data_IF_967081108494
#
_entry.id   IF_967081108494
#
_cell.length_a   1.000
_cell.length_b   1.000
_cell.length_c   1.000
_cell.angle_alpha   90.00
_cell.angle_beta   90.00
_cell.angle_gamma   90.00
#
_symmetry.space_group_name_H-M   'P 1'
#
loop_
_entity.id
_entity.type
_entity.pdbx_description
1 polymer ?
#
# COMPACT_ATOMS: atom_id res chain seq x y z
N UNK A 1 -11.67 -20.84 -2.86
CA UNK A 1 -12.48 -21.17 -1.65
C UNK A 1 -13.50 -19.89 -1.57
N UNK A 2 -14.84 -20.02 -1.54
CA UNK A 2 -15.66 -18.74 -1.06
C UNK A 2 -15.19 -18.21 0.15
N UNK A 3 -15.67 -16.94 0.17
CA UNK A 3 -15.11 -16.30 1.56
C UNK A 3 -16.59 -16.61 2.83
N UNK A 4 -17.77 -16.63 2.50
CA UNK A 4 -18.29 -17.19 3.54
C UNK A 4 -18.13 -18.47 4.44
N UNK A 5 -16.92 -19.42 3.33
CA UNK A 5 -16.05 -20.50 4.36
C UNK A 5 -15.09 -20.32 4.97
N UNK A 6 -14.48 -18.55 4.80
CA UNK A 6 -13.67 -18.51 6.25
C UNK A 6 -13.86 -17.96 7.31
N UNK A 7 -14.62 -18.05 7.82
CA UNK A 7 -15.61 -18.11 9.56
C UNK A 7 -15.66 -16.16 9.48
N UNK A 8 -15.99 -15.24 8.54
CA UNK A 8 -15.99 -14.33 8.68
C UNK A 8 -17.56 -13.40 9.28
N UNK A 9 -17.49 -13.09 9.59
CA UNK A 9 -19.29 -12.31 10.26
C UNK A 9 -20.26 -11.78 8.80
N UNK A 10 -21.17 -11.87 9.14
CA UNK A 10 -22.33 -11.69 8.35
C UNK A 10 -22.26 -10.24 7.56
N UNK A 11 -21.77 -9.02 8.66
CA UNK A 11 -21.43 -7.85 8.17
C UNK A 11 -20.57 -7.31 7.34
N UNK A 12 -19.44 -8.47 7.92
CA UNK A 12 -18.04 -8.36 6.65
C UNK A 12 -18.54 -9.22 4.84
N UNK A 13 -19.10 -10.38 5.37
CA UNK A 13 -18.94 -11.03 4.19
C UNK A 13 -20.36 -10.43 2.89
N UNK A 14 -21.44 -9.45 3.70
CA UNK A 14 -22.20 -8.21 2.96
C UNK A 14 -21.72 -7.02 1.93
N UNK A 15 -20.11 -6.41 3.09
CA UNK A 15 -19.63 -5.65 2.17
C UNK A 15 -18.46 -6.49 1.08
N UNK A 16 -18.36 -7.78 1.24
CA UNK A 16 -17.69 -8.01 0.31
C UNK A 16 -18.51 -8.44 -0.77
N UNK A 17 -19.32 -9.33 -0.61
CA UNK A 17 -20.52 -9.31 -1.82
C UNK A 17 -20.67 -7.80 -2.43
N UNK A 18 -20.74 -6.70 -1.59
CA UNK A 18 -20.79 -5.33 -2.42
C UNK A 18 -19.87 -4.78 -3.09
N UNK A 19 -18.43 -5.44 -2.91
CA UNK A 19 -17.77 -5.08 -3.43
C UNK A 19 -17.24 -6.21 -5.10
N UNK A 20 -18.33 -6.92 -5.25
CA UNK A 20 -18.33 -7.99 -6.11
C UNK A 20 -17.19 -8.97 -5.91
N UNK A 21 -16.57 -9.10 -4.91
CA UNK A 21 -15.70 -10.86 -4.32
C UNK A 21 -16.05 -11.64 -4.26
N UNK A 22 -16.08 -12.54 -4.86
CA UNK A 22 -16.92 -14.08 -5.06
C UNK A 22 -15.67 -15.26 -4.52
N UNK A 23 -14.82 -15.10 -4.57
CA UNK A 23 -13.68 -15.92 -4.32
C UNK A 23 -12.51 -15.43 -3.66
N UNK A 24 -12.07 -16.10 -2.68
CA UNK A 24 -10.72 -15.70 -1.86
C UNK A 24 -9.66 -16.21 -2.46
N UNK A 25 -8.74 -15.12 -3.06
CA UNK A 25 -7.76 -15.32 -3.17
C UNK A 25 -6.80 -16.06 -2.84
N UNK A 26 -5.05 -17.05 -2.96
CA UNK A 26 -4.55 -17.68 -2.21
C UNK A 26 -4.26 -16.97 -0.67
N UNK A 27 -4.15 -16.14 -0.93
CA UNK A 27 -3.40 -15.63 0.04
C UNK A 27 -4.22 -14.88 0.84
N UNK A 28 -5.02 -15.06 0.89
CA UNK A 28 -6.46 -14.82 1.62
C UNK A 28 -7.06 -16.09 2.70
N UNK A 29 -6.94 -16.98 1.40
CA UNK A 29 -7.79 -18.74 2.15
C UNK A 29 -6.29 -18.59 2.97
N UNK A 30 -5.71 -18.75 2.97
CA UNK A 30 -4.36 -19.18 4.01
C UNK A 30 -4.02 -18.31 5.21
N UNK A 31 -4.41 -16.99 4.88
CA UNK A 31 -4.01 -15.80 6.10
C UNK A 31 -5.16 -15.73 6.50
N UNK A 32 -6.46 -15.37 6.51
CA UNK A 32 -7.89 -15.42 6.63
C UNK A 32 -7.99 -15.72 8.35
N UNK A 33 -7.53 -17.32 8.22
CA UNK A 33 -8.68 -18.30 9.29
C UNK A 33 -7.45 -18.47 10.34
N UNK A 34 -5.99 -18.30 10.17
CA UNK A 34 -4.87 -18.00 11.03
C UNK A 34 -5.21 -16.85 11.69
N UNK A 35 -5.22 -15.14 10.63
CA UNK A 35 -5.13 -14.30 11.56
C UNK A 35 -6.70 -14.10 12.49
N UNK A 36 -7.77 -14.86 12.18
CA UNK A 36 -9.00 -14.82 13.32
C UNK A 36 -8.61 -15.71 14.02
N UNK A 37 -7.88 -16.67 14.25
CA UNK A 37 -7.14 -17.49 15.08
C UNK A 37 -6.65 -16.49 16.33
N UNK A 38 -6.40 -15.54 15.96
CA UNK A 38 -5.44 -14.55 16.77
C UNK A 38 -3.52 -14.94 16.57
N UNK A 39 -3.41 -15.87 15.72
CA UNK A 39 -1.87 -16.01 15.29
C UNK A 39 -1.36 -14.64 14.63
N UNK A 40 0.10 -14.39 14.89
CA UNK A 40 0.80 -14.03 14.75
C UNK A 40 1.29 -14.55 12.83
N UNK A 41 0.91 -13.79 11.94
CA UNK A 41 1.21 -14.02 10.83
C UNK A 41 2.43 -13.93 9.68
N UNK A 42 3.16 -14.65 9.18
CA UNK A 42 3.90 -13.21 7.73
C UNK A 42 3.73 -14.05 6.43
N UNK A 43 3.17 -13.30 6.20
CA UNK A 43 2.57 -13.48 4.45
C UNK A 43 3.54 -13.02 3.63
N UNK A 44 4.21 -14.02 2.96
CA UNK A 44 4.83 -13.25 1.79
C UNK A 44 4.31 -13.05 0.36
N UNK A 45 3.30 -12.42 -0.04
CA UNK A 45 3.08 -12.56 -1.66
C UNK A 45 3.52 -11.00 -2.30
N UNK A 46 3.03 -11.44 -3.53
CA UNK A 46 3.61 -10.02 -4.40
C UNK A 46 2.60 -9.09 -4.40
N UNK A 47 2.52 -7.70 -4.75
CA UNK A 47 1.53 -6.88 -4.89
C UNK A 47 -0.08 -7.23 -6.12
N UNK A 48 -0.81 -6.92 -5.43
CA UNK A 48 -1.93 -7.13 -6.54
C UNK A 48 -2.88 -8.51 -5.85
N UNK A 49 -1.97 -9.01 -5.18
CA UNK A 49 -2.68 -10.64 -4.91
C UNK A 49 -3.91 -10.56 -3.55
N UNK A 50 -3.89 -9.33 -3.06
CA UNK A 50 -5.62 -9.32 -2.14
C UNK A 50 -5.32 -9.22 -0.90
N UNK A 51 -3.67 -8.96 -0.69
CA UNK A 51 -2.86 -8.65 1.13
C UNK A 51 -3.97 -7.76 2.06
N UNK A 52 -4.15 -6.61 1.35
CA UNK A 52 -5.35 -5.51 1.87
C UNK A 52 -6.13 -6.40 2.28
N UNK A 53 -7.07 -7.13 1.90
CA UNK A 53 -8.49 -7.91 2.31
C UNK A 53 -7.75 -9.18 2.72
N UNK A 54 -6.51 -9.46 2.66
CA UNK A 54 -6.14 -10.77 3.72
C UNK A 54 -6.01 -10.33 5.42
N UNK A 55 -5.50 -9.20 5.71
CA UNK A 55 -4.89 -8.83 6.26
C UNK A 55 -5.83 -7.67 7.43
N UNK A 56 -7.02 -6.72 6.25
CA UNK A 56 -8.01 -6.17 7.10
C UNK A 56 -9.51 -7.12 7.28
N UNK A 57 -9.44 -8.10 6.88
CA UNK A 57 -10.69 -8.83 7.19
C UNK A 57 -11.02 -9.10 8.92
N UNK A 58 -9.88 -9.83 9.01
CA UNK A 58 -9.59 -10.44 10.22
C UNK A 58 -9.73 -9.26 11.32
N UNK A 59 -8.72 -8.02 11.06
CA UNK A 59 -8.44 -6.96 12.12
C UNK A 59 -10.03 -6.31 12.09
N UNK A 60 -10.71 -5.98 10.86
CA UNK A 60 -12.14 -5.39 10.99
C UNK A 60 -13.01 -6.42 11.95
N UNK A 61 -13.16 -7.56 11.94
CA UNK A 61 -13.42 -8.74 12.79
C UNK A 61 -13.57 -8.11 14.20
N UNK A 62 -11.89 -8.28 14.25
CA UNK A 62 -12.24 -7.73 15.87
C UNK A 62 -12.48 -6.24 16.65
N UNK A 63 -12.75 -5.34 15.69
CA UNK A 63 -12.77 -4.68 16.38
C UNK A 63 -14.25 -4.53 16.81
N UNK A 64 -14.34 -3.74 17.91
CA UNK A 64 -15.24 -3.52 18.74
C UNK A 64 -15.93 -1.62 18.38
N UNK A 65 -16.94 -1.84 17.65
CA UNK A 65 -17.43 -0.45 17.69
C UNK A 65 -17.58 0.41 18.85
N UNK A 66 -17.80 -0.24 19.95
CA UNK A 66 -18.46 0.50 21.28
C UNK A 66 -17.70 1.20 21.75
N UNK A 67 -15.94 0.52 21.72
CA UNK A 67 -14.74 1.25 22.23
C UNK A 67 -14.09 2.24 21.30
N UNK A 68 -14.32 3.55 21.29
CA UNK A 68 -13.73 4.52 20.62
C UNK A 68 -12.04 4.90 21.01
N UNK A 69 -11.59 3.86 20.58
CA UNK A 69 -10.12 3.48 20.71
C UNK A 69 -9.44 3.41 19.58
N UNK A 70 -8.10 3.57 19.56
CA UNK A 70 -7.48 2.88 18.35
C UNK A 70 -7.39 1.48 18.18
N UNK A 71 -7.67 0.69 17.86
CA UNK A 71 -7.68 -1.08 18.25
C UNK A 71 -6.53 -1.40 17.08
N UNK A 72 -6.28 -1.03 16.14
CA UNK A 72 -5.93 -1.49 14.94
C UNK A 72 -5.09 -0.86 14.34
N UNK A 73 -4.04 -0.64 14.06
CA UNK A 73 -2.84 0.40 13.04
C UNK A 73 -1.99 -0.46 11.97
N UNK A 74 -2.07 0.03 11.12
CA UNK A 74 -1.39 -0.26 9.57
C UNK A 74 -0.75 0.53 9.50
N UNK A 75 0.68 -0.15 9.13
CA UNK A 75 2.35 0.48 8.96
C UNK A 75 2.58 0.56 7.01
N UNK A 76 2.31 1.48 6.36
CA UNK A 76 2.41 1.71 5.16
C UNK A 76 3.77 2.60 4.45
N UNK A 77 4.43 1.91 3.36
CA UNK A 77 5.89 2.67 2.92
C UNK A 77 5.48 3.98 2.41
N UNK A 78 4.15 3.96 2.13
CA UNK A 78 3.78 5.12 0.89
C UNK A 78 3.02 6.15 1.07
N UNK A 79 2.55 7.62 1.20
CA UNK A 79 1.40 7.93 1.31
C UNK A 79 0.16 7.19 0.65
N UNK A 80 0.69 7.31 -0.92
CA UNK A 80 -0.13 6.80 -1.69
C UNK A 80 -0.78 5.13 -1.23
N UNK A 81 -0.29 4.22 -0.23
CA UNK A 81 -0.33 2.90 -0.31
C UNK A 81 -1.42 3.07 1.06
N UNK A 82 -0.68 3.90 1.82
CA UNK A 82 -1.50 4.19 2.90
C UNK A 82 -3.20 4.98 3.09
N UNK A 83 -2.84 5.20 1.75
CA UNK A 83 -4.46 6.25 1.16
C UNK A 83 -5.23 5.07 0.73
N UNK A 84 -4.87 4.43 -0.40
CA UNK A 84 -5.88 3.08 -0.72
C UNK A 84 -6.06 1.93 0.08
N UNK A 85 -5.12 1.79 0.92
CA UNK A 85 -5.08 0.94 2.12
C UNK A 85 -6.62 1.22 2.94
N UNK A 86 -6.30 2.38 3.64
CA UNK A 86 -7.56 2.98 4.44
C UNK A 86 -8.76 3.45 3.18
N UNK A 87 -8.81 3.60 2.38
CA UNK A 87 -10.17 3.49 1.50
C UNK A 87 -10.51 1.94 1.17
N UNK A 88 -9.81 1.11 0.85
CA UNK A 88 -10.28 -0.77 0.60
C UNK A 88 -10.84 -1.11 2.18
N UNK A 89 -9.61 -0.60 3.60
CA UNK A 89 -10.39 -1.05 4.95
C UNK A 89 -11.74 -0.40 5.10
N UNK A 90 -11.78 0.96 5.01
CA UNK A 90 -13.40 1.57 4.83
C UNK A 90 -14.43 0.84 4.15
N UNK A 91 -14.20 0.52 2.62
CA UNK A 91 -15.08 -0.34 1.77
C UNK A 91 -15.68 -1.19 2.56
N UNK A 92 -14.63 -2.43 3.10
CA UNK A 92 -14.49 -3.70 3.32
C UNK A 92 -15.34 -3.53 4.92
N UNK A 93 -15.35 -2.33 5.93
CA UNK A 93 -16.19 -1.74 6.74
C UNK A 93 -17.61 -1.34 6.86
N UNK A 94 -17.43 -1.06 5.71
CA UNK A 94 -19.17 -0.37 5.48
C UNK A 94 -20.10 -0.88 6.06
N UNK A 95 -20.39 -2.12 6.39
CA UNK A 95 -21.70 -2.68 7.16
C UNK A 95 -21.17 -2.77 8.68
N UNK A 96 -20.01 -2.77 8.82
CA UNK A 96 -19.63 -2.86 10.18
C UNK A 96 -19.62 -1.64 10.68
N UNK A 97 -19.52 -0.23 9.71
CA UNK A 97 -19.53 1.26 10.22
C UNK A 97 -17.86 1.31 11.21
N UNK A 98 -17.08 0.71 10.66
CA UNK A 98 -15.50 1.16 11.62
C UNK A 98 -15.10 2.79 10.92
N UNK A 99 -14.37 2.96 11.96
CA UNK A 99 -13.79 4.59 11.93
C UNK A 99 -12.27 4.03 11.49
N UNK A 100 -11.50 4.03 9.87
CA UNK A 100 -10.52 4.26 9.40
C UNK A 100 -9.63 5.77 9.65
N UNK A 101 -9.17 6.26 10.22
CA UNK A 101 -8.01 7.14 9.31
C UNK A 101 -6.90 7.28 8.82
N UNK A 102 -6.41 7.93 7.88
CA UNK A 102 -5.04 8.00 7.43
C UNK A 102 -4.20 9.20 8.06
N UNK A 103 -3.05 8.75 8.20
CA UNK A 103 -1.73 10.00 8.40
C UNK A 103 -0.94 9.82 7.83
N UNK A 104 -0.06 10.82 7.33
CA UNK A 104 0.88 10.55 6.22
C UNK A 104 1.85 11.72 6.67
N UNK A 105 3.26 11.74 5.52
CA UNK A 105 3.77 13.26 5.49
C UNK A 105 3.71 13.85 4.31
N UNK A 106 4.03 15.13 4.37
CA UNK A 106 3.64 16.13 3.32
C UNK A 106 2.04 17.04 3.62
N UNK A 107 1.23 16.27 4.29
CA UNK A 107 0.15 16.79 4.94
C UNK A 107 -0.11 17.57 5.77
N UNK A 108 -1.08 18.54 5.82
CA UNK A 108 -1.06 19.44 6.97
C UNK A 108 -1.59 19.05 8.47
N UNK A 109 -0.44 18.62 9.17
CA UNK A 109 -0.63 17.85 10.63
C UNK A 109 -1.97 18.70 11.27
N UNK A 110 -2.18 20.00 11.37
CA UNK A 110 -3.50 20.07 12.39
C UNK A 110 -4.58 19.62 11.39
N UNK A 111 -4.64 19.40 9.87
CA UNK A 111 -5.86 18.90 9.80
C UNK A 111 -5.51 17.53 10.47
N UNK A 112 -4.78 16.24 10.07
CA UNK A 112 -5.24 15.14 10.83
C UNK A 112 -5.29 15.02 11.94
N UNK A 113 -4.69 16.27 13.16
CA UNK A 113 -4.91 16.29 14.40
C UNK A 113 -6.73 16.55 14.43
N UNK A 114 -7.06 17.41 13.83
CA UNK A 114 -8.57 17.44 14.05
C UNK A 114 -9.20 16.44 13.44
N UNK A 115 -8.77 15.44 12.69
CA UNK A 115 -9.47 14.59 11.86
C UNK A 115 -9.40 13.14 12.81
N UNK A 116 -8.56 13.22 13.91
CA UNK A 116 -7.99 12.10 14.88
C UNK A 116 -8.95 12.38 16.14
N UNK A 117 -9.66 13.89 16.30
CA UNK A 117 -10.38 13.95 17.20
C UNK A 117 -12.04 13.08 17.16
N UNK A 118 -12.07 12.57 16.33
CA UNK A 118 -13.20 11.99 15.46
C UNK A 118 -13.35 10.07 16.33
N UNK A 119 -11.85 10.10 17.25
CA UNK A 119 -11.84 8.75 17.65
C UNK A 119 -11.69 7.91 16.70
N UNK A 120 -10.93 7.55 15.87
CA UNK A 120 -11.14 6.15 14.50
C UNK A 120 -10.63 5.01 15.39
N UNK A 121 -10.96 4.03 15.22
CA UNK A 121 -10.86 2.38 15.80
C UNK A 121 -9.34 2.07 15.10
N UNK A 122 -9.36 1.94 13.84
CA UNK A 122 -8.09 1.96 12.71
C UNK A 122 -7.30 2.85 12.59
N UNK A 123 -5.53 3.36 12.62
CA UNK A 123 -4.84 4.15 12.40
C UNK A 123 -4.38 3.47 10.84
N UNK A 124 -4.06 4.19 9.42
CA UNK A 124 -3.62 3.88 8.67
C UNK A 124 -1.92 5.04 8.28
N UNK A 125 -0.86 4.30 8.19
CA UNK A 125 0.22 5.84 8.29
C UNK A 125 1.29 5.10 7.85
N UNK A 126 2.48 6.16 7.30
CA UNK A 126 3.23 5.66 7.19
C UNK A 126 4.66 6.28 8.47
N UNK A 127 5.55 5.31 8.56
CA UNK A 127 6.25 5.03 9.70
C UNK A 127 6.73 7.08 10.61
N UNK A 128 7.55 7.84 9.41
CA UNK A 128 7.70 8.84 10.64
C UNK A 128 7.15 10.23 10.50
N UNK A 129 5.68 9.70 9.88
CA UNK A 129 4.49 10.40 10.25
C UNK A 129 3.75 9.72 11.81
N UNK A 130 3.23 8.85 11.86
CA UNK A 130 3.47 7.99 12.63
C UNK A 130 3.77 8.45 14.47
N UNK A 131 5.48 8.38 13.82
CA UNK A 131 6.17 8.76 15.06
C UNK A 131 5.46 10.15 15.35
N UNK A 132 5.76 11.02 14.27
CA UNK A 132 5.26 12.25 14.89
C UNK A 132 4.25 12.80 15.80
N UNK A 133 2.94 12.03 15.42
CA UNK A 133 2.01 11.96 15.99
C UNK A 133 1.94 11.33 17.42
N UNK A 134 2.79 10.23 17.70
CA UNK A 134 2.64 9.40 18.75
C UNK A 134 3.80 10.13 19.71
N UNK A 135 5.13 11.01 19.25
CA UNK A 135 5.70 12.46 19.91
C UNK A 135 4.60 13.12 20.68
N UNK A 136 3.59 13.40 19.78
CA UNK A 136 2.85 14.91 20.17
C UNK A 136 1.78 14.22 21.14
N UNK A 137 1.81 13.07 20.74
CA UNK A 137 0.69 12.12 21.72
C UNK A 137 -0.59 12.47 20.94
N UNK A 138 -1.11 12.83 19.92
CA UNK A 138 -2.11 12.89 19.27
C UNK A 138 -2.52 11.65 18.41
N UNK A 139 -1.71 10.45 18.61
CA UNK A 139 -2.20 9.00 18.55
C UNK A 139 -1.96 8.46 20.40
N UNK A 140 -2.85 7.25 20.17
CA UNK A 140 -1.87 6.70 21.75
C UNK A 140 -2.82 5.20 20.87
N UNK A 141 -1.31 4.07 21.79
CA UNK A 141 -1.11 2.58 20.81
C UNK A 141 -1.58 1.88 22.16
N UNK A 142 -1.80 2.42 23.41
CA UNK A 142 -2.43 1.80 24.10
C UNK A 142 -2.90 0.45 24.62
N UNK A 143 -3.69 0.70 22.96
CA UNK A 143 -4.78 -0.20 22.85
C UNK A 143 -5.01 -0.99 21.93
N UNK A 144 -4.11 -1.13 21.19
CA UNK A 144 -3.81 -1.71 19.74
C UNK A 144 -3.77 -3.38 20.45
N UNK A 145 -4.79 -3.62 19.46
CA UNK A 145 -5.30 -5.47 19.48
C UNK A 145 -4.40 -6.08 18.20
N UNK A 146 -4.17 -5.34 16.99
CA UNK A 146 -3.73 -5.66 15.94
C UNK A 146 -2.83 -4.74 15.27
N UNK A 147 -1.65 -5.27 14.57
CA UNK A 147 -0.67 -4.16 14.03
C UNK A 147 0.06 -5.34 13.02
N UNK A 148 -0.37 -4.60 11.82
CA UNK A 148 -0.17 -4.53 10.26
C UNK A 148 1.25 -3.82 10.12
N UNK A 149 2.75 -4.77 9.65
CA UNK A 149 2.88 -4.55 8.38
C UNK A 149 3.32 -4.64 7.01
N UNK A 150 2.21 -3.44 5.99
CA UNK A 150 2.27 -3.55 4.96
C UNK A 150 3.80 -3.01 3.85
N UNK A 151 4.02 -3.86 2.79
CA UNK A 151 5.26 -3.95 2.17
C UNK A 151 6.29 -4.24 3.13
N UNK A 152 6.35 -4.35 3.95
CA UNK A 152 7.98 -4.73 4.67
C UNK A 152 8.53 -4.47 4.19
N UNK A 153 9.16 -5.17 3.13
CA UNK A 153 10.58 -4.71 2.53
C UNK A 153 10.76 -4.16 2.15
N UNK A 154 9.69 -3.29 1.34
CA UNK A 154 10.01 -1.84 1.16
C UNK A 154 10.12 -0.43 2.01
N UNK A 155 9.66 -0.76 2.99
CA UNK A 155 9.44 0.30 4.28
C UNK A 155 11.39 0.06 4.50
N UNK A 156 12.01 -1.06 4.34
CA UNK A 156 13.39 -1.11 4.96
C UNK A 156 14.13 -0.68 4.01
N UNK A 157 13.64 -0.42 2.76
CA UNK A 157 14.25 -0.45 1.39
C UNK A 157 14.99 0.76 1.60
N UNK A 158 13.75 2.18 2.33
CA UNK A 158 13.14 3.43 2.26
C UNK A 158 14.20 3.49 3.44
N UNK A 159 14.36 2.51 4.29
CA UNK A 159 15.57 3.67 5.74
C UNK A 159 14.74 3.49 6.97
N UNK A 160 13.23 3.00 6.29
CA UNK A 160 12.54 3.16 7.75
C UNK A 160 13.05 1.93 8.96
N UNK A 161 13.63 1.12 8.93
CA UNK A 161 13.75 -0.06 9.86
C UNK A 161 13.95 0.76 11.44
N UNK A 162 14.59 1.57 12.01
CA UNK A 162 14.43 2.33 13.31
C UNK A 162 13.42 2.96 13.40
N UNK A 163 12.10 4.08 12.63
CA UNK A 163 10.83 4.18 13.21
C UNK A 163 10.19 3.14 13.01
N UNK A 164 10.21 1.85 12.34
CA UNK A 164 9.26 0.67 12.69
C UNK A 164 9.32 0.19 13.82
N UNK A 165 11.04 -0.01 14.50
CA UNK A 165 10.58 -0.27 15.75
C UNK A 165 10.46 0.04 16.61
N UNK A 166 10.56 1.67 16.72
CA UNK A 166 10.35 2.55 17.52
C UNK A 166 8.62 2.60 17.84
N UNK A 167 7.70 2.72 16.40
CA UNK A 167 6.25 2.03 16.56
C UNK A 167 5.96 1.24 17.00
N UNK A 168 6.49 -0.05 17.05
CA UNK A 168 6.64 -1.63 17.44
C UNK A 168 6.24 -1.14 19.08
N UNK A 169 7.33 -0.69 19.42
CA UNK A 169 7.76 -0.67 20.72
C UNK A 169 6.88 0.17 21.49
N UNK A 170 6.20 1.24 21.39
CA UNK A 170 5.05 1.54 21.78
C UNK A 170 3.61 1.00 22.34
N UNK A 171 3.59 -0.10 21.02
CA UNK A 171 2.37 -0.69 21.56
C UNK A 171 2.42 -1.86 22.04
N UNK A 172 1.48 -2.46 23.27
CA UNK A 172 1.28 -3.62 23.53
C UNK A 172 1.64 -4.79 23.29
N UNK A 173 2.29 -5.55 24.12
CA UNK A 173 3.24 -6.84 23.68
C UNK A 173 2.45 -7.69 23.45
N UNK A 174 0.96 -7.66 24.29
CA UNK A 174 0.33 -8.82 23.90
C UNK A 174 -1.32 -8.56 22.70
N UNK A 175 -0.31 -7.89 21.30
CA UNK A 175 -0.56 -7.47 20.41
C UNK A 175 -1.04 -8.90 19.22
N UNK A 176 -1.65 -8.90 18.82
CA UNK A 176 -1.60 -9.92 16.87
C UNK A 176 -0.66 -9.09 16.11
N UNK A 177 0.40 -9.64 15.15
CA UNK A 177 1.28 -8.91 14.44
C UNK A 177 1.08 -9.60 13.18
N UNK A 178 0.56 -8.85 12.34
CA UNK A 178 0.47 -9.27 10.69
C UNK A 178 1.48 -8.73 9.97
N UNK A 179 2.54 -9.28 9.32
CA UNK A 179 3.83 -8.86 8.21
C UNK A 179 3.32 -8.91 7.08
N UNK A 180 3.10 -8.50 5.69
CA UNK A 180 3.53 -8.77 4.49
C UNK A 180 4.36 -8.21 3.56
N UNK A 181 5.00 -8.92 2.66
CA UNK A 181 6.08 -8.71 2.14
C UNK A 181 6.18 -9.51 0.92
N UNK A 182 6.87 -8.84 -0.13
CA UNK A 182 6.75 -9.26 -1.27
C UNK A 182 8.10 -10.60 -1.57
N UNK A 183 9.29 -10.08 -0.48
CA UNK A 183 10.79 -10.73 -0.57
C UNK A 183 10.81 -10.73 1.43
N UNK A 184 11.89 -11.68 1.49
CA UNK A 184 11.72 -12.09 2.73
C UNK A 184 13.37 -12.20 3.08
N UNK A 185 14.12 -10.70 3.25
CA UNK A 185 15.59 -10.34 3.42
C UNK A 185 15.75 -10.78 5.54
N UNK A 186 17.14 -10.96 5.80
CA UNK A 186 17.26 -11.31 6.99
C UNK A 186 16.98 -10.24 7.57
N UNK A 187 16.60 -8.70 7.09
CA UNK A 187 16.09 -7.57 8.10
C UNK A 187 14.33 -7.92 8.41
N UNK A 188 14.07 -8.61 7.49
CA UNK A 188 12.24 -8.82 7.61
C UNK A 188 12.43 -9.63 9.00
N UNK A 189 13.11 -11.13 8.30
CA UNK A 189 13.22 -12.15 9.84
C UNK A 189 13.87 -11.40 10.96
N UNK A 190 14.67 -10.96 11.43
CA UNK A 190 14.70 -10.13 11.98
C UNK A 190 13.81 -9.36 13.36
N UNK A 191 12.90 -8.68 11.93
CA UNK A 191 11.89 -7.83 12.96
C UNK A 191 11.16 -9.07 13.42
N UNK A 192 10.18 -10.25 12.68
CA UNK A 192 9.45 -11.34 12.72
C UNK A 192 10.06 -11.93 13.98
N UNK A 193 11.33 -12.33 14.15
CA UNK A 193 11.98 -12.84 15.79
C UNK A 193 12.07 -12.22 16.66
N UNK A 194 11.70 -10.52 16.86
CA UNK A 194 12.19 -9.75 18.10
C UNK A 194 10.55 -9.41 18.06
N UNK A 195 9.43 -9.28 17.54
CA UNK A 195 8.52 -8.68 17.61
C UNK A 195 7.12 -9.24 17.43
N UNK A 196 7.22 -11.03 17.03
CA UNK A 196 6.09 -11.45 16.88
C UNK A 196 6.42 -13.00 17.44
N UNK A 197 5.04 -13.29 17.76
CA UNK A 197 4.92 -14.37 19.03
C UNK A 197 4.73 -15.89 17.73
N UNK A 198 5.45 -16.30 17.60
CA UNK A 198 5.56 -17.58 16.66
C UNK A 198 5.13 -17.37 14.97
N UNK A 199 5.42 -16.61 15.08
CA UNK A 199 4.43 -15.96 13.97
C UNK A 199 3.98 -17.20 12.65
N UNK A 200 3.24 -17.75 11.74
CA UNK A 200 2.69 -18.57 11.17
C UNK A 200 3.24 -18.46 9.77
N UNK A 201 3.84 -19.00 9.05
CA UNK A 201 4.38 -18.63 7.70
C UNK A 201 3.83 -18.90 6.37
N UNK A 202 2.83 -18.05 5.84
CA UNK A 202 2.08 -17.82 4.83
C UNK A 202 3.04 -17.66 3.58
N UNK A 203 3.09 -18.45 2.20
CA UNK A 203 4.27 -18.45 1.38
C UNK A 203 3.37 -18.30 0.05
N UNK A 204 3.00 -17.63 -0.35
CA UNK A 204 2.18 -17.70 -1.85
C UNK A 204 3.40 -18.10 -3.18
N UNK A 205 3.45 -19.25 -3.46
CA UNK A 205 4.71 -19.06 -4.47
C UNK A 205 4.04 -18.14 -6.06
N UNK A 206 4.65 -17.37 -6.52
CA UNK A 206 4.65 -16.46 -7.58
C UNK A 206 4.24 -17.36 -8.49
N UNK A 207 3.19 -17.58 -9.23
CA UNK A 207 2.30 -18.23 -10.30
C UNK A 207 3.42 -17.44 -11.50
N UNK A 208 3.75 -18.55 -12.27
CA UNK A 208 4.33 -17.73 -13.12
C UNK A 208 3.87 -17.07 -14.24
N UNK A 209 2.22 -17.27 -14.28
CA UNK A 209 1.19 -16.64 -14.84
C UNK A 209 1.56 -14.62 -14.71
N UNK A 210 1.95 -14.28 -13.77
CA UNK A 210 2.25 -12.69 -14.08
C UNK A 210 3.52 -12.22 -14.74
N UNK A 211 4.44 -13.13 -14.40
CA UNK A 211 6.09 -12.51 -14.96
C UNK A 211 5.61 -13.47 -16.89
N UNK A 212 4.93 -14.27 -17.00
CA UNK A 212 4.53 -15.09 -18.65
C UNK A 212 3.35 -14.00 -18.93
N UNK A 213 3.06 -13.15 -18.44
CA UNK A 213 2.22 -12.17 -19.08
C UNK A 213 3.15 -10.50 -19.58
N UNK A 214 3.91 -10.29 -19.25
CA UNK A 214 4.75 -9.38 -19.70
C UNK A 214 5.86 -9.92 -20.54
N UNK A 215 5.99 -9.04 -21.65
CA UNK A 215 6.63 -9.21 -22.69
C UNK A 215 7.70 -8.37 -22.47
N UNK A 216 8.91 -8.40 -22.53
CA UNK A 216 10.08 -7.55 -22.06
C UNK A 216 11.24 -8.05 -22.87
N UNK A 217 11.38 -6.57 -23.36
CA UNK A 217 12.09 -5.59 -24.75
C UNK A 217 13.38 -4.87 -24.33
N UNK A 218 14.37 -5.02 -24.88
CA UNK A 218 15.60 -3.77 -24.46
C UNK A 218 15.90 -3.23 -26.07
N UNK A 219 16.58 -1.84 -26.01
CA UNK A 219 17.12 -1.08 -27.14
C UNK A 219 18.44 -0.63 -27.16
N UNK A 220 19.19 -1.12 -27.30
CA UNK A 220 20.60 -0.70 -27.50
C UNK A 220 20.76 0.32 -28.28
N UNK A 221 21.14 1.89 -27.79
CA UNK A 221 21.05 3.43 -27.91
C UNK A 221 21.99 4.14 -26.99
N UNK A 222 22.32 4.62 -27.76
CA UNK A 222 23.01 5.85 -26.97
C UNK A 222 22.64 6.67 -25.90
N UNK A 223 23.15 7.71 -25.27
CA UNK A 223 22.49 8.15 -23.91
C UNK A 223 21.61 9.38 -24.73
N UNK A 224 22.32 9.87 -25.60
CA UNK A 224 21.46 11.36 -26.03
C UNK A 224 20.83 10.35 -27.07
N UNK A 225 20.47 9.45 -27.34
CA UNK A 225 19.55 9.16 -28.51
C UNK A 225 18.40 8.44 -27.43
N UNK A 226 18.17 8.49 -26.75
CA UNK A 226 17.36 7.41 -25.59
C UNK A 226 15.79 8.32 -25.49
N UNK A 227 15.75 9.41 -25.57
CA UNK A 227 14.47 10.16 -25.68
C UNK A 227 14.09 9.85 -27.07
N UNK A 228 14.86 10.01 -28.26
CA UNK A 228 14.24 9.81 -29.45
C UNK A 228 13.20 8.57 -29.46
N UNK A 229 14.70 7.57 -29.47
CA UNK A 229 14.04 5.90 -29.11
C UNK A 229 13.11 5.81 -28.66
N UNK A 230 12.53 6.23 -27.22
CA UNK A 230 11.24 6.32 -26.54
C UNK A 230 10.35 6.71 -27.20
N UNK A 231 10.59 7.79 -28.12
CA UNK A 231 9.15 8.15 -28.65
C UNK A 231 8.99 8.07 -29.48
N UNK A 232 9.94 7.47 -30.78
CA UNK A 232 9.67 6.25 -31.73
C UNK A 232 8.73 5.21 -31.49
N UNK A 233 8.96 4.34 -30.09
CA UNK A 233 8.25 3.59 -29.97
C UNK A 233 7.25 3.78 -29.41
N UNK A 234 6.87 4.70 -28.70
CA UNK A 234 5.46 5.50 -28.52
C UNK A 234 4.85 5.65 -29.68
N UNK A 235 5.66 5.86 -30.97
CA UNK A 235 4.79 6.28 -31.82
C UNK A 235 4.00 4.78 -32.76
N UNK A 236 5.18 3.50 -32.64
CA UNK A 236 4.86 2.74 -33.28
C UNK A 236 3.97 1.67 -32.64
N UNK A 237 4.10 1.40 -31.27
CA UNK A 237 3.42 0.64 -30.49
C UNK A 237 1.90 1.07 -29.91
N UNK A 238 2.01 2.53 -29.71
CA UNK A 238 0.87 3.30 -29.84
C UNK A 238 0.25 3.11 -28.20
N UNK A 239 0.87 3.08 -27.46
CA UNK A 239 0.10 1.99 -25.93
C UNK A 239 -1.30 3.19 -25.41
N UNK A 240 -1.91 2.59 -24.81
CA UNK A 240 -3.03 3.52 -24.01
C UNK A 240 -3.02 3.84 -22.93
N UNK A 241 -2.35 3.58 -21.91
CA UNK A 241 -1.21 3.86 -20.73
C UNK A 241 0.08 3.08 -20.83
N UNK A 242 1.00 4.62 -20.41
CA UNK A 242 2.52 4.25 -20.29
C UNK A 242 3.25 4.79 -19.16
N UNK A 243 3.87 4.14 -18.45
CA UNK A 243 4.95 4.69 -17.35
C UNK A 243 6.45 4.43 -17.71
N UNK A 244 6.93 6.04 -17.63
CA UNK A 244 8.38 5.75 -17.98
C UNK A 244 8.99 6.13 -16.94
N UNK A 245 10.09 5.33 -16.33
CA UNK A 245 11.21 5.34 -15.34
C UNK A 245 12.32 6.32 -15.51
N UNK A 246 12.16 7.50 -14.31
CA UNK A 246 13.37 8.13 -14.51
C UNK A 246 14.20 8.47 -13.25
N UNK A 247 15.34 8.23 -13.65
CA UNK A 247 16.46 8.00 -12.42
C UNK A 247 16.64 9.09 -11.24
N UNK A 248 15.89 10.30 -11.62
CA UNK A 248 16.11 11.18 -10.61
C UNK A 248 15.24 12.27 -11.06
N UNK A 249 14.45 13.08 -10.11
CA UNK A 249 13.35 13.95 -10.04
C UNK A 249 13.48 14.81 -11.18
N UNK A 250 15.13 15.53 -10.80
CA UNK A 250 14.84 16.62 -12.52
C UNK A 250 14.84 15.37 -13.51
N UNK A 251 14.82 14.46 -14.13
CA UNK A 251 14.62 13.57 -15.28
C UNK A 251 13.42 13.59 -15.40
N UNK A 252 12.87 13.25 -14.48
CA UNK A 252 11.65 12.55 -14.46
C UNK A 252 11.02 14.40 -15.15
N UNK A 253 11.14 15.60 -14.82
CA UNK A 253 10.66 16.87 -15.38
C UNK A 253 11.03 17.18 -16.52
N UNK A 254 12.44 16.78 -16.77
CA UNK A 254 13.05 17.03 -18.07
C UNK A 254 12.40 15.96 -18.97
N UNK A 255 12.23 14.77 -18.62
CA UNK A 255 11.37 13.78 -19.83
C UNK A 255 10.19 14.12 -20.05
N UNK A 256 8.61 14.48 -18.64
CA UNK A 256 7.96 14.58 -18.98
C UNK A 256 7.39 16.64 -20.06
N UNK A 257 8.22 16.96 -19.89
CA UNK A 257 8.64 18.19 -20.64
C UNK A 257 8.36 17.95 -22.32
N UNK A 258 10.00 17.24 -22.38
CA UNK A 258 10.02 17.18 -23.56
C UNK A 258 8.87 16.32 -24.22
N UNK A 259 8.15 15.30 -23.19
CA UNK A 259 7.18 14.49 -24.48
C UNK A 259 5.53 15.58 -24.47
N UNK A 260 5.39 16.45 -23.35
CA UNK A 260 4.51 17.97 -23.64
C UNK A 260 4.77 18.17 -24.85
N UNK A 261 6.17 18.55 -24.91
CA UNK A 261 6.38 19.49 -26.28
C UNK A 261 6.14 18.71 -27.86
N UNK A 262 6.50 17.56 -27.86
CA UNK A 262 6.42 16.50 -28.87
C UNK A 262 4.74 16.25 -28.78
N UNK A 263 3.56 17.09 -28.09
CA UNK A 263 2.45 16.16 -28.14
C UNK A 263 1.67 15.13 -27.52
N UNK A 264 2.71 14.76 -26.88
CA UNK A 264 1.91 13.24 -25.71
C UNK A 264 1.27 13.98 -24.71
N UNK A 265 0.36 13.51 -23.93
CA UNK A 265 -0.51 13.73 -22.54
C UNK A 265 0.47 13.02 -21.31
N UNK A 266 1.68 13.80 -20.98
CA UNK A 266 2.49 13.34 -20.06
C UNK A 266 2.59 14.47 -19.29
N UNK A 267 2.49 13.50 -17.89
CA UNK A 267 3.34 14.06 -16.53
C UNK A 267 3.91 13.68 -15.64
N UNK A 268 4.57 14.22 -14.74
CA UNK A 268 6.00 13.91 -14.28
C UNK A 268 5.14 13.53 -12.72
N UNK A 269 5.66 12.78 -12.10
CA UNK A 269 5.72 12.64 -10.66
C UNK A 269 6.59 11.97 -9.63
N UNK A 270 7.19 12.77 -8.44
CA UNK A 270 8.21 12.87 -7.89
C UNK A 270 8.01 13.21 -6.43
N UNK A 271 9.32 13.19 -5.62
CA UNK A 271 9.07 13.79 -4.32
C UNK A 271 8.96 15.13 -3.66
N UNK A 272 8.87 16.10 -5.14
CA UNK A 272 8.89 17.15 -4.69
C UNK A 272 7.80 18.19 -4.95
N UNK A 273 6.97 17.32 -5.60
CA UNK A 273 5.69 17.24 -5.79
C UNK A 273 4.48 17.55 -4.61
N UNK A 274 3.49 18.78 -4.15
CA UNK A 274 2.83 18.65 -3.37
C UNK A 274 1.76 17.61 -3.53
N UNK A 275 1.30 17.28 -2.46
CA UNK A 275 0.45 15.98 -2.63
C UNK A 275 -0.75 16.22 -3.29
N UNK A 276 -1.49 17.71 -3.48
CA UNK A 276 -2.70 18.08 -3.91
C UNK A 276 -2.10 17.77 -5.86
N UNK A 277 -0.72 18.10 -6.04
CA UNK A 277 -0.74 17.65 -7.45
C UNK A 277 -0.45 16.27 -7.42
N UNK A 278 0.23 15.54 -7.28
CA UNK A 278 0.65 14.27 -7.28
C UNK A 278 -1.16 13.36 -7.38
N UNK A 279 -1.97 13.43 -6.59
CA UNK A 279 -2.89 13.36 -6.23
C UNK A 279 -3.78 13.40 -7.94
N UNK A 280 -3.85 14.60 -8.26
CA UNK A 280 -4.52 15.21 -9.71
C UNK A 280 -3.57 14.82 -10.57
N UNK A 281 -2.27 14.16 -10.71
CA UNK A 281 -1.32 13.73 -11.67
C UNK A 281 -2.11 12.19 -11.84
N UNK A 282 -2.10 11.55 -10.90
CA UNK A 282 -2.36 10.23 -10.33
C UNK A 282 -3.72 10.19 -11.13
N UNK A 283 -4.67 10.66 -10.61
CA UNK A 283 -6.03 10.75 -11.27
C UNK A 283 -6.18 10.74 -12.68
N UNK A 284 -5.50 11.83 -13.11
CA UNK A 284 -5.66 11.91 -14.35
C UNK A 284 -4.93 10.80 -15.01
N UNK A 285 -4.25 10.31 -14.87
CA UNK A 285 -3.57 9.15 -15.51
C UNK A 285 -4.98 7.78 -15.29
N UNK A 286 -5.38 7.45 -14.37
CA UNK A 286 -5.92 6.42 -14.14
C UNK A 286 -7.53 6.52 -14.49
N UNK A 287 -7.94 7.97 -14.80
CA UNK A 287 -8.89 8.27 -15.78
C UNK A 287 -9.03 8.58 -16.98
N UNK A 288 -6.86 8.17 -18.44
CA UNK A 288 -6.95 8.34 -19.20
C UNK A 288 -6.83 9.81 -19.75
N UNK A 289 -6.90 10.66 -18.80
CA UNK A 289 -6.65 12.03 -19.39
C UNK A 289 -5.39 12.44 -19.25
N UNK A 290 -4.59 11.45 -19.25
CA UNK A 290 -3.03 11.49 -19.20
C UNK A 290 -2.72 10.12 -19.86
N UNK A 291 -2.23 9.72 -20.57
CA UNK A 291 -1.39 8.51 -21.79
C UNK A 291 -0.01 8.36 -20.66
N UNK A 292 0.89 9.23 -20.81
CA UNK A 292 1.77 9.16 -20.42
C UNK A 292 2.37 9.41 -18.68
N UNK A 293 2.67 8.44 -17.73
CA UNK A 293 3.14 9.19 -16.48
C UNK A 293 4.72 8.81 -16.52
N UNK A 294 5.41 10.22 -16.29
CA UNK A 294 6.63 9.66 -16.22
C UNK A 294 6.91 10.23 -14.24
N UNK A 295 7.83 8.84 -13.99
CA UNK A 295 8.00 8.72 -12.39
C UNK A 295 9.19 8.48 -12.16
N UNK A 296 9.65 8.63 -10.87
CA UNK A 296 11.01 7.87 -10.00
C UNK A 296 10.57 6.92 -9.51
N UNK A 297 11.33 5.79 -9.40
CA UNK A 297 10.98 4.57 -9.18
C UNK A 297 10.58 4.35 -7.13
N UNK A 298 10.66 5.40 -6.57
CA UNK A 298 10.29 5.70 -5.52
C UNK A 298 8.93 6.52 -5.33
N UNK A 299 8.57 7.18 -6.46
CA UNK A 299 7.46 7.81 -6.38
C UNK A 299 6.02 6.91 -7.22
N UNK A 300 6.80 5.97 -8.12
CA UNK A 300 5.79 4.99 -8.18
C UNK A 300 5.22 3.85 -7.61
N UNK A 301 6.45 3.91 -6.59
CA UNK A 301 5.83 2.66 -5.47
C UNK A 301 4.92 2.60 -4.77
N UNK A 302 3.82 1.13 -5.20
CA UNK A 302 2.29 1.02 -4.03
C UNK A 302 1.21 2.14 -4.98
N UNK A 303 1.84 2.31 -6.48
CA UNK A 303 0.52 2.83 -7.19
C UNK A 303 -0.01 1.30 -7.75
N UNK A 304 -1.57 1.29 -7.70
CA UNK A 304 -2.05 0.33 -8.13
C UNK A 304 -2.63 1.06 -9.21
N UNK A 305 -2.19 0.53 -10.65
CA UNK A 305 -3.08 1.18 -11.96
C UNK A 305 -3.15 0.05 -12.71
N UNK A 306 -4.47 0.04 -12.63
CA UNK A 306 -5.18 -1.34 -13.93
C UNK A 306 -4.77 -0.55 -15.03
N UNK A 307 -4.66 -0.74 -16.65
CA UNK A 307 -4.47 -0.89 -17.59
C UNK A 307 -3.34 -0.51 -18.21
N UNK A 308 -2.14 -0.26 -17.29
CA UNK A 308 -1.06 -0.12 -18.38
C UNK A 308 -0.64 -1.24 -19.32
N UNK A 309 -0.54 -0.62 -20.62
CA UNK A 309 0.23 -1.66 -21.37
C UNK A 309 1.45 -1.72 -21.83
#
# INVERSE_FOLDING_TARGET
MKFSELGLNAELLKSIEQMGFEEATPIQEQTIPLALQGLDVIGQAQTGTGKTAAFGLPMLQKIDNNNKVIQGIVIAPTRELAIQTQEELYRLSRDKKVSVQVVYGGADINRQIRALKNKPQIIVGTPGRLLDHIKRKTIRLDHIETLVLDEADEMLNMGFLEDIEAILSETPAERQTLLFSATMPDSIKKIGVKFMHAPEHVKIKASHTAANLIDQYFVKCKDFEKFDTMTRLFDVQNPELAIVFGRTKRRVDELSKGLELRGYRAEGIHGDLTQQKRMSVLNAFKTGNLDILVATDVAARGLDISGVT
#
